data_IF_754683432625
#
_entry.id   IF_754683432625
#
_cell.length_a   1.000
_cell.length_b   1.000
_cell.length_c   1.000
_cell.angle_alpha   90.00
_cell.angle_beta   90.00
_cell.angle_gamma   90.00
#
_symmetry.space_group_name_H-M   'P 1'
#
loop_
_entity.id
_entity.type
_entity.pdbx_description
1 polymer ?
#
# COMPACT_ATOMS: atom_id res chain seq x y z
N UNK A 1 -11.75 14.48 -13.93
CA UNK A 1 -11.81 13.70 -12.76
C UNK A 1 -11.35 12.57 -13.10
N UNK A 2 -9.65 12.40 -12.49
CA UNK A 2 -9.13 10.86 -13.14
C UNK A 2 -9.66 9.74 -12.15
N UNK A 3 -10.86 9.16 -13.09
CA UNK A 3 -11.46 7.78 -11.94
C UNK A 3 -10.44 7.12 -11.64
N UNK A 4 -11.32 6.32 -10.54
CA UNK A 4 -10.04 5.55 -9.83
C UNK A 4 -9.64 4.17 -10.55
N UNK A 5 -8.30 4.02 -10.46
CA UNK A 5 -7.56 2.73 -11.11
C UNK A 5 -8.53 1.99 -11.18
N UNK A 6 -8.39 1.09 -12.11
CA UNK A 6 -9.07 -0.22 -12.53
C UNK A 6 -8.13 -0.87 -12.96
N UNK A 7 -6.75 -1.73 -11.45
CA UNK A 7 -5.99 -2.19 -12.09
C UNK A 7 -5.76 -3.40 -11.00
N UNK A 8 -5.54 -4.69 -11.32
CA UNK A 8 -5.38 -5.44 -10.04
C UNK A 8 -3.53 -4.86 -9.12
N UNK A 9 -2.59 -4.68 -9.90
CA UNK A 9 -1.34 -4.54 -9.54
C UNK A 9 -0.96 -3.00 -10.05
N UNK A 10 -0.26 -2.50 -9.15
CA UNK A 10 0.54 -1.13 -9.49
C UNK A 10 1.70 -0.91 -9.06
N UNK A 11 2.71 -1.53 -10.21
CA UNK A 11 3.99 -0.95 -9.73
C UNK A 11 4.73 0.34 -10.09
N UNK A 12 5.07 1.13 -8.82
CA UNK A 12 5.85 2.55 -9.22
C UNK A 12 7.34 2.64 -8.46
N UNK A 13 8.20 1.46 -8.43
CA UNK A 13 9.07 0.89 -7.87
C UNK A 13 10.29 1.64 -8.86
N UNK A 14 11.17 1.82 -7.96
CA UNK A 14 12.49 2.76 -8.47
C UNK A 14 12.14 4.03 -9.09
N UNK A 15 11.58 4.64 -8.38
CA UNK A 15 10.93 6.51 -8.67
C UNK A 15 11.07 7.53 -7.49
N UNK A 16 10.67 8.45 -7.91
CA UNK A 16 11.04 9.50 -6.99
C UNK A 16 9.45 9.73 -5.93
N UNK A 17 8.88 9.25 -5.67
CA UNK A 17 7.77 9.36 -4.80
C UNK A 17 7.92 9.46 -3.49
N UNK A 18 7.25 10.78 -3.02
CA UNK A 18 6.82 11.41 -1.86
C UNK A 18 6.21 11.27 -0.94
N UNK A 19 4.68 11.11 -1.29
CA UNK A 19 3.32 10.97 -1.42
C UNK A 19 2.73 9.76 -1.96
N UNK A 20 1.90 9.57 -1.09
CA UNK A 20 0.64 9.12 -1.97
C UNK A 20 -0.93 9.67 -1.74
N UNK A 21 -1.57 9.69 -2.61
CA UNK A 21 -2.85 10.28 -2.73
C UNK A 21 -4.04 9.23 -1.65
N UNK A 22 -4.98 9.84 -1.04
CA UNK A 22 -5.79 9.51 -0.23
C UNK A 22 -6.52 8.73 -1.52
N UNK A 23 -7.14 8.97 -2.06
CA UNK A 23 -7.83 8.24 -3.23
C UNK A 23 -7.07 7.02 -3.60
N UNK A 24 -6.23 6.80 -3.62
CA UNK A 24 -5.83 5.19 -4.13
C UNK A 24 -6.35 4.45 -3.29
N UNK A 25 -6.86 4.33 -2.11
CA UNK A 25 -8.12 3.58 -1.46
C UNK A 25 -8.91 3.46 -1.89
N UNK A 26 -9.70 4.57 -3.16
CA UNK A 26 -10.77 4.45 -3.66
C UNK A 26 -11.00 3.40 -4.88
N UNK A 27 -9.50 2.56 -5.32
CA UNK A 27 -9.04 1.98 -6.25
C UNK A 27 -9.74 0.66 -5.76
N UNK A 28 -10.98 0.44 -6.68
CA UNK A 28 -11.81 -0.77 -6.12
C UNK A 28 -11.44 -2.43 -6.69
N UNK A 29 -9.92 -2.31 -7.62
CA UNK A 29 -9.47 -3.78 -7.53
C UNK A 29 -7.68 -3.97 -7.27
N UNK A 30 -7.43 -2.57 -6.81
CA UNK A 30 -6.14 -2.87 -6.45
C UNK A 30 -5.71 -3.50 -5.48
N UNK A 31 -4.89 -5.24 -5.19
CA UNK A 31 -4.61 -5.24 -4.49
C UNK A 31 -3.24 -5.61 -4.11
N UNK A 32 -2.65 -5.24 -4.97
CA UNK A 32 -0.86 -5.16 -5.32
C UNK A 32 -0.37 -3.49 -5.41
N UNK A 33 0.62 -3.32 -4.29
CA UNK A 33 1.05 -1.93 -4.41
C UNK A 33 2.33 -1.89 -4.46
N UNK A 34 3.40 -1.89 -5.23
CA UNK A 34 4.95 -2.07 -5.16
C UNK A 34 5.53 -0.01 -5.40
N UNK A 35 5.86 -0.23 -4.23
CA UNK A 35 6.98 1.15 -4.20
C UNK A 35 8.15 1.01 -3.52
N UNK A 36 8.65 0.59 -4.26
CA UNK A 36 9.70 0.24 -3.16
C UNK A 36 10.89 0.93 -3.88
N UNK A 37 12.17 1.49 -3.22
CA UNK A 37 13.12 2.14 -3.82
C UNK A 37 12.46 3.83 -4.06
N UNK A 38 12.04 4.40 -3.16
CA UNK A 38 11.32 5.38 -3.59
C UNK A 38 11.66 6.22 -2.77
N UNK A 39 11.39 7.77 -2.23
CA UNK A 39 11.70 8.99 -1.00
C UNK A 39 10.17 8.57 -0.51
N UNK A 40 9.38 7.86 -0.10
CA UNK A 40 8.35 8.04 0.92
C UNK A 40 8.85 8.10 2.57
N UNK A 41 7.95 9.37 2.96
CA UNK A 41 8.28 8.87 4.73
C UNK A 41 7.11 8.45 5.24
N UNK A 42 6.79 7.54 6.50
CA UNK A 42 5.83 6.82 6.96
C UNK A 42 4.21 7.87 6.74
N UNK A 43 4.44 8.64 7.48
CA UNK A 43 3.62 9.93 7.44
C UNK A 43 2.77 10.30 5.78
N UNK A 44 3.72 9.69 4.82
CA UNK A 44 3.19 9.64 3.77
C UNK A 44 2.07 8.44 2.99
N UNK A 45 2.18 6.98 3.82
CA UNK A 45 1.25 6.64 3.66
C UNK A 45 -0.43 7.14 4.53
N UNK A 46 -1.03 7.05 3.83
CA UNK A 46 -2.32 7.61 4.18
C UNK A 46 -3.18 6.21 4.73
N UNK A 47 -3.71 6.30 6.34
CA UNK A 47 -4.55 5.34 7.30
C UNK A 47 -5.57 4.47 6.79
N UNK A 48 -5.80 5.71 5.29
CA UNK A 48 -7.33 4.58 4.76
C UNK A 48 -6.68 3.37 3.69
N UNK A 49 -5.71 3.71 3.24
CA UNK A 49 -5.12 2.63 2.52
C UNK A 49 -4.96 1.26 3.32
N UNK A 50 -4.34 1.50 4.77
CA UNK A 50 -4.65 0.21 5.49
C UNK A 50 -5.63 -0.04 5.76
N UNK A 51 -7.10 0.97 6.52
CA UNK A 51 -7.99 0.48 7.09
C UNK A 51 -9.12 0.11 5.84
N UNK A 52 -9.22 0.64 5.04
CA UNK A 52 -10.68 0.88 4.27
C UNK A 52 -10.28 1.14 2.53
N UNK A 53 -9.44 -0.52 1.99
CA UNK A 53 -8.92 -0.49 0.74
C UNK A 53 -8.76 -2.12 0.96
N UNK A 54 -8.93 -2.35 -0.82
CA UNK A 54 -8.61 -3.64 -1.29
C UNK A 54 -7.16 -4.30 -0.90
N UNK A 55 -7.03 -3.48 -0.74
CA UNK A 55 -4.87 -3.34 -0.74
C UNK A 55 -4.29 -4.95 -0.02
N UNK A 56 -3.97 -5.85 -0.86
CA UNK A 56 -3.68 -6.91 0.52
C UNK A 56 -2.29 -7.00 0.32
N UNK A 57 -1.42 -7.01 -0.52
CA UNK A 57 -0.12 -6.47 -0.74
C UNK A 57 0.57 -5.37 -0.88
N UNK A 58 1.38 -4.59 -0.10
CA UNK A 58 2.13 -3.33 -0.02
C UNK A 58 3.85 -3.39 0.01
N UNK A 59 4.48 -3.49 -1.13
CA UNK A 59 5.72 -3.41 -1.34
C UNK A 59 6.54 -2.21 -1.12
N UNK A 60 7.47 -1.83 0.13
CA UNK A 60 7.89 -0.24 0.07
C UNK A 60 9.37 -0.64 0.99
N UNK A 61 10.05 -1.46 0.06
CA UNK A 61 11.23 -1.32 0.47
C UNK A 61 12.39 -0.38 0.27
N UNK A 62 13.74 0.35 0.78
CA UNK A 62 13.94 1.59 0.42
C UNK A 62 13.52 2.44 0.09
N UNK A 63 12.39 2.77 1.00
CA UNK A 63 12.05 4.30 1.63
C UNK A 63 12.56 4.66 2.54
N UNK A 64 12.11 5.60 3.02
CA UNK A 64 12.82 6.45 4.30
C UNK A 64 11.78 6.30 5.61
N UNK A 65 11.39 4.90 5.77
CA UNK A 65 11.28 4.43 6.97
C UNK A 65 11.45 2.87 6.89
N UNK A 66 11.17 1.88 8.14
CA UNK A 66 11.56 0.81 8.05
C UNK A 66 10.14 -0.18 8.81
N UNK A 67 10.09 -1.75 8.56
CA UNK A 67 9.40 -2.34 9.04
C UNK A 67 8.61 -2.16 10.29
N UNK A 68 9.32 -1.66 11.09
CA UNK A 68 9.28 -1.51 12.55
C UNK A 68 8.38 -0.39 12.83
N UNK A 69 8.59 0.64 12.24
CA UNK A 69 7.75 1.85 11.93
C UNK A 69 6.52 1.45 10.94
N UNK A 70 6.33 0.73 10.23
CA UNK A 70 5.09 0.30 9.69
C UNK A 70 4.12 -0.34 10.16
N UNK A 71 5.03 -1.36 11.16
CA UNK A 71 4.02 -2.06 12.29
C UNK A 71 3.25 -1.39 13.03
N UNK A 72 3.62 0.39 13.54
CA UNK A 72 3.01 0.88 14.38
C UNK A 72 2.36 1.93 13.86
N UNK A 73 1.74 1.89 12.27
CA UNK A 73 0.92 2.43 11.67
C UNK A 73 -0.50 2.17 11.87
N UNK A 74 -1.88 3.33 11.97
CA UNK A 74 -3.11 3.25 12.37
C UNK A 74 -3.63 1.96 11.00
N UNK A 75 -4.41 0.90 10.87
CA UNK A 75 -4.79 0.23 9.80
C UNK A 75 -3.56 -0.74 9.91
N UNK A 76 -2.18 -0.88 10.60
CA UNK A 76 -1.76 -2.29 10.01
C UNK A 76 -2.24 -3.96 10.15
N UNK A 77 -3.11 -3.69 11.14
CA UNK A 77 -3.22 -4.81 11.81
C UNK A 77 -5.06 -5.17 10.60
N UNK A 78 -5.46 -4.82 9.67
CA UNK A 78 -6.57 -4.64 9.49
C UNK A 78 -5.92 -4.61 7.62
N UNK A 79 -4.53 -4.18 7.31
CA UNK A 79 -3.85 -4.64 6.56
C UNK A 79 -3.09 -6.18 6.68
N UNK A 80 -2.91 -6.30 7.61
CA UNK A 80 -2.22 -8.06 8.26
C UNK A 80 -3.16 -8.99 7.80
N UNK A 81 -4.43 -8.63 8.37
CA UNK A 81 -5.73 -9.48 8.09
C UNK A 81 -5.78 -10.07 6.33
N UNK A 82 -5.74 -9.04 5.91
CA UNK A 82 -5.75 -8.76 4.17
C UNK A 82 -4.77 -9.73 3.27
N UNK A 83 -3.47 -9.28 3.85
CA UNK A 83 -2.32 -9.79 3.68
C UNK A 83 -2.47 -11.70 3.84
N UNK A 84 -2.25 -11.97 5.02
CA UNK A 84 -2.61 -13.46 5.28
C UNK A 84 -3.25 -13.48 4.53
N UNK A 85 -4.78 -13.22 4.35
CA UNK A 85 -5.87 -14.16 3.56
C UNK A 85 -5.58 -13.94 1.86
N UNK A 86 -4.87 -13.02 1.65
CA UNK A 86 -4.31 -13.44 0.02
C UNK A 86 -3.30 -14.60 -0.21
N UNK A 87 -2.54 -14.73 0.69
CA UNK A 87 -1.65 -15.48 0.74
C UNK A 87 -2.09 -16.98 1.10
N UNK A 88 -3.31 -17.29 1.86
CA UNK A 88 -3.96 -18.88 1.49
C UNK A 88 -4.68 -18.94 0.60
N UNK A 89 -5.08 -18.27 -0.13
CA UNK A 89 -5.49 -17.89 -1.41
C UNK A 89 -4.71 -19.21 -2.71
N UNK A 90 -3.56 -19.66 -2.12
CA UNK A 90 -2.65 -20.05 -3.08
C UNK A 90 -2.09 -21.05 -3.12
N UNK A 91 -2.49 -21.47 -2.35
CA UNK A 91 -2.21 -23.10 -1.81
C UNK A 91 -3.46 -24.06 -2.04
#
# INVERSE_FOLDING_TARGET
>A
QIQAIQVDELNLNDNRIAKISEHIRLCPRLKTLRIDRNNLALDAIPAGLLTDSNLSLLSFEGNRFDEKAFQGKEGYEQYMQRFTASRRKLE
#
